data_IF_211083571986
#
_entry.id   IF_211083571986
#
_cell.length_a   1.000
_cell.length_b   1.000
_cell.length_c   1.000
_cell.angle_alpha   90.00
_cell.angle_beta   90.00
_cell.angle_gamma   90.00
#
_symmetry.space_group_name_H-M   'P 1'
#
loop_
_entity.id
_entity.type
_entity.pdbx_description
1 polymer ?
#
# COMPACT_ATOMS: atom_id res chain seq x y z
N UNK A 1 14.03 38.35 26.27
CA UNK A 1 13.60 38.16 25.04
C UNK A 1 14.42 37.13 23.41
N UNK A 2 15.77 37.81 23.66
CA UNK A 2 16.88 37.63 22.67
C UNK A 2 16.76 35.93 22.41
N UNK A 3 17.04 35.36 23.68
CA UNK A 3 17.39 34.07 23.43
C UNK A 3 16.35 32.94 23.83
N UNK A 4 14.79 33.47 23.87
CA UNK A 4 13.51 32.41 24.13
C UNK A 4 13.21 32.83 21.92
N UNK A 5 13.40 34.01 21.36
CA UNK A 5 13.32 33.96 20.04
C UNK A 5 14.19 32.61 19.02
N UNK A 6 15.22 32.66 19.58
CA UNK A 6 16.11 31.76 19.29
C UNK A 6 16.11 30.14 19.67
N UNK A 7 15.37 30.52 20.87
CA UNK A 7 15.11 28.71 21.36
C UNK A 7 13.90 28.71 20.37
N UNK A 8 12.92 28.88 20.04
CA UNK A 8 11.56 28.97 19.25
C UNK A 8 12.29 28.83 17.69
N UNK A 9 13.21 29.50 17.22
CA UNK A 9 13.64 29.32 15.78
C UNK A 9 14.84 27.57 15.89
N UNK A 10 15.08 27.57 16.42
CA UNK A 10 16.14 26.01 16.65
C UNK A 10 14.89 24.63 16.62
N UNK A 11 14.02 24.98 17.49
CA UNK A 11 13.03 23.92 17.62
C UNK A 11 12.42 24.28 15.99
N UNK A 12 11.50 25.03 15.56
CA UNK A 12 11.14 25.03 14.21
C UNK A 12 12.10 24.49 13.41
N UNK A 13 13.70 25.05 13.50
CA UNK A 13 14.23 23.57 12.15
C UNK A 13 14.53 22.61 12.39
N UNK A 14 14.19 21.89 13.83
CA UNK A 14 14.35 20.45 14.07
C UNK A 14 13.20 19.47 13.27
N UNK A 15 12.16 19.95 13.40
CA UNK A 15 10.56 19.77 12.58
C UNK A 15 11.11 19.08 10.87
N UNK A 16 12.07 19.85 10.05
CA UNK A 16 12.20 19.48 8.50
C UNK A 16 12.74 18.43 8.36
N UNK A 17 13.20 17.70 9.36
CA UNK A 17 14.22 16.48 9.22
C UNK A 17 13.25 15.31 9.39
N UNK A 18 11.90 15.16 9.73
CA UNK A 18 11.30 14.05 10.60
C UNK A 18 10.79 13.48 9.62
N UNK A 19 10.85 13.50 8.20
CA UNK A 19 9.79 12.47 6.92
C UNK A 19 10.93 11.81 6.61
N UNK A 20 9.91 10.52 6.59
CA UNK A 20 10.67 9.57 5.88
C UNK A 20 11.18 9.86 4.47
N UNK A 21 11.97 9.10 3.97
CA UNK A 21 12.44 9.80 2.52
C UNK A 21 11.70 8.51 1.67
N UNK A 22 11.12 9.69 0.68
CA UNK A 22 10.40 9.06 -0.89
C UNK A 22 11.07 7.80 -1.29
N UNK A 23 11.09 6.93 -1.61
CA UNK A 23 11.73 6.22 -2.49
C UNK A 23 10.97 5.64 -3.72
N UNK A 24 11.04 6.20 -4.69
CA UNK A 24 10.83 5.97 -5.91
C UNK A 24 11.09 4.74 -6.83
N UNK A 25 10.24 3.61 -7.27
CA UNK A 25 10.22 2.47 -8.53
C UNK A 25 10.40 3.63 -9.39
N UNK A 26 9.30 4.26 -10.29
CA UNK A 26 9.34 4.88 -11.07
C UNK A 26 9.13 6.38 -10.93
N UNK A 27 9.45 7.18 -11.84
CA UNK A 27 9.56 8.85 -11.46
C UNK A 27 9.86 9.15 -13.06
N UNK A 28 8.61 9.55 -13.59
CA UNK A 28 8.48 10.02 -15.07
C UNK A 28 7.71 10.95 -15.67
N UNK A 29 8.48 11.81 -16.67
CA UNK A 29 7.37 12.52 -17.22
C UNK A 29 7.88 12.55 -18.78
N UNK A 30 6.48 12.04 -19.53
CA UNK A 30 6.41 12.09 -21.19
C UNK A 30 5.43 12.79 -21.68
N UNK A 31 4.97 12.78 -22.90
CA UNK A 31 4.51 13.44 -23.57
C UNK A 31 2.88 13.16 -23.44
N UNK A 32 2.82 11.99 -22.64
CA UNK A 32 1.37 11.37 -22.13
C UNK A 32 0.87 11.53 -20.69
N UNK A 33 2.26 11.87 -20.19
CA UNK A 33 1.94 12.68 -18.60
C UNK A 33 3.49 12.76 -17.94
N UNK A 34 2.51 12.71 -16.56
CA UNK A 34 3.29 12.52 -15.08
C UNK A 34 3.04 11.32 -14.68
N UNK A 35 4.28 10.58 -14.45
CA UNK A 35 3.90 9.01 -13.66
C UNK A 35 4.75 8.98 -12.56
N UNK A 36 4.47 8.55 -11.23
CA UNK A 36 5.18 8.09 -9.73
C UNK A 36 4.50 7.31 -9.40
N UNK A 37 5.66 6.09 -9.16
CA UNK A 37 5.48 5.39 -8.52
C UNK A 37 6.27 4.95 -7.14
N UNK A 38 6.18 4.36 -5.69
CA UNK A 38 6.74 4.67 -4.70
C UNK A 38 7.50 2.80 -5.11
N UNK A 39 8.19 2.46 -4.18
CA UNK A 39 8.58 1.18 -4.25
C UNK A 39 7.25 0.23 -3.34
N UNK A 40 7.22 -0.55 -3.77
CA UNK A 40 6.73 -1.67 -3.33
C UNK A 40 6.54 -1.79 -1.65
N UNK A 41 5.37 -1.96 -0.69
CA UNK A 41 5.68 -1.92 0.64
C UNK A 41 5.13 -3.18 1.11
N UNK A 42 5.55 -3.81 2.12
CA UNK A 42 4.92 -5.10 2.44
C UNK A 42 4.34 -4.91 3.95
N UNK A 43 2.84 -4.95 3.63
CA UNK A 43 2.06 -4.77 4.82
C UNK A 43 1.07 -5.90 5.37
N UNK A 44 1.50 -7.34 4.75
CA UNK A 44 0.86 -8.38 5.17
C UNK A 44 1.77 -9.61 4.88
N UNK A 45 2.40 -10.32 5.57
CA UNK A 45 3.21 -11.14 5.60
C UNK A 45 2.41 -12.66 6.45
N UNK A 46 1.96 -13.63 5.62
CA UNK A 46 1.90 -15.15 6.82
C UNK A 46 2.87 -16.50 5.63
N UNK A 47 3.20 -16.95 6.57
CA UNK A 47 4.35 -18.08 6.20
C UNK A 47 3.92 -19.17 6.99
N UNK A 48 2.67 -19.90 6.60
CA UNK A 48 2.33 -21.25 7.40
C UNK A 48 2.39 -22.83 6.65
N UNK A 49 3.58 -23.22 7.48
CA UNK A 49 3.49 -24.64 6.49
C UNK A 49 4.05 -25.02 5.31
N UNK A 50 3.75 -25.18 4.03
CA UNK A 50 4.49 -24.85 2.52
C UNK A 50 3.54 -23.74 2.12
N UNK A 51 2.88 -23.10 2.63
CA UNK A 51 2.29 -21.75 2.12
C UNK A 51 2.73 -20.54 2.31
N UNK A 52 3.45 -19.49 1.61
CA UNK A 52 3.57 -18.31 1.78
C UNK A 52 2.98 -17.31 1.05
N UNK A 53 2.20 -15.99 2.11
CA UNK A 53 1.26 -15.06 1.38
C UNK A 53 1.66 -13.94 1.68
N UNK A 54 1.65 -13.12 0.82
CA UNK A 54 2.36 -11.37 0.33
C UNK A 54 1.37 -10.52 -0.16
N UNK A 55 1.62 -9.65 0.81
CA UNK A 55 0.55 -8.19 0.18
C UNK A 55 1.36 -7.35 0.35
N UNK A 56 1.37 -6.03 -0.64
CA UNK A 56 2.62 -4.71 -1.11
C UNK A 56 1.42 -3.98 -1.46
N UNK A 57 1.82 -3.27 -0.72
CA UNK A 57 1.33 -1.62 -1.46
C UNK A 57 2.06 -1.17 -2.69
N UNK A 58 1.70 -0.21 -3.46
CA UNK A 58 2.08 1.12 -3.72
C UNK A 58 1.59 2.43 -4.13
N UNK A 59 2.35 3.27 -3.06
CA UNK A 59 1.31 4.69 -3.76
C UNK A 59 1.68 4.67 -4.97
N UNK A 60 0.83 5.21 -5.65
CA UNK A 60 1.29 5.99 -6.91
C UNK A 60 0.66 7.45 -7.48
N UNK A 61 0.88 8.06 -8.39
CA UNK A 61 0.32 9.42 -8.88
C UNK A 61 0.36 9.68 -10.07
N UNK A 62 -0.73 9.52 -10.98
CA UNK A 62 -0.62 9.75 -12.93
C UNK A 62 -1.51 11.11 -13.02
N UNK A 63 -0.88 12.21 -13.43
CA UNK A 63 -1.64 13.34 -13.82
C UNK A 63 -2.50 13.80 -12.60
N UNK A 64 -1.94 13.67 -11.88
CA UNK A 64 -2.20 14.60 -10.15
C UNK A 64 -3.36 13.62 -9.34
N UNK A 65 -3.30 12.62 -10.10
CA UNK A 65 -4.87 11.40 -9.37
C UNK A 65 -3.74 10.38 -8.63
N UNK A 66 -4.20 10.31 -7.33
CA UNK A 66 -3.33 9.55 -6.43
C UNK A 66 -4.42 8.03 -6.51
N UNK A 67 -3.19 6.56 -6.97
CA UNK A 67 -3.86 5.42 -7.11
C UNK A 67 -2.77 4.96 -5.86
N UNK A 68 -3.55 3.53 -5.81
CA UNK A 68 -2.72 2.62 -5.21
C UNK A 68 -2.92 1.05 -5.64
N UNK A 69 -1.77 0.34 -5.96
CA UNK A 69 -1.20 -0.26 -6.75
C UNK A 69 -1.41 -1.67 -5.61
N UNK A 70 -2.13 -2.17 -5.69
CA UNK A 70 -1.85 -3.15 -4.92
C UNK A 70 -1.67 -4.90 -5.65
N UNK A 71 -0.47 -5.61 -5.06
CA UNK A 71 0.14 -6.69 -5.07
C UNK A 71 -0.18 -8.27 -4.27
N UNK A 72 -0.79 -9.17 -4.79
CA UNK A 72 -0.87 -9.91 -3.86
C UNK A 72 -0.24 -11.33 -4.38
N UNK A 73 0.79 -11.68 -3.56
CA UNK A 73 1.49 -12.63 -3.83
C UNK A 73 1.40 -14.43 -2.56
N UNK A 74 0.85 -15.43 -3.29
CA UNK A 74 0.90 -16.51 -2.98
C UNK A 74 1.83 -18.05 -3.22
N UNK A 75 2.20 -18.39 -2.66
CA UNK A 75 3.01 -19.25 -2.99
C UNK A 75 2.82 -21.01 -2.09
N UNK A 76 2.23 -22.18 -2.44
CA UNK A 76 1.71 -23.08 -2.00
C UNK A 76 2.57 -24.19 -2.82
N UNK A 77 2.19 -25.46 -2.29
CA UNK A 77 2.15 -26.49 -3.12
C UNK A 77 1.14 -27.26 -3.31
N UNK A 78 0.01 -26.72 -2.62
CA UNK A 78 -0.94 -26.95 -2.48
C UNK A 78 -1.63 -26.15 -4.06
N UNK A 79 -3.02 -26.48 -4.53
CA UNK A 79 -3.29 -25.43 -5.78
C UNK A 79 -3.83 -24.10 -5.41
N UNK A 80 -3.85 -23.21 -5.98
CA UNK A 80 -4.19 -21.53 -5.24
C UNK A 80 -5.41 -21.29 -6.67
N UNK A 81 -6.46 -21.16 -5.45
CA UNK A 81 -7.75 -20.43 -6.54
C UNK A 81 -7.25 -18.96 -6.96
N UNK A 82 -7.73 -19.03 -8.41
CA UNK A 82 -7.54 -17.27 -8.53
C UNK A 82 -8.01 -16.42 -8.06
N UNK A 83 -8.30 -15.53 -7.61
CA UNK A 83 -8.72 -14.35 -7.29
C UNK A 83 -8.71 -12.80 -8.21
N UNK A 84 -10.08 -12.68 -9.12
CA UNK A 84 -9.98 -11.76 -9.76
C UNK A 84 -10.34 -10.27 -9.78
N UNK A 85 -9.78 -9.24 -10.35
CA UNK A 85 -9.87 -8.01 -9.90
C UNK A 85 -11.00 -7.68 -11.53
N UNK A 86 -12.16 -7.06 -10.67
CA UNK A 86 -13.30 -6.63 -11.91
C UNK A 86 -13.45 -5.17 -11.46
N UNK A 87 -14.87 -4.63 -12.25
CA UNK A 87 -15.19 -3.36 -12.35
C UNK A 87 -15.48 -2.79 -10.96
N UNK A 88 -16.30 -4.09 -10.04
CA UNK A 88 -17.10 -3.69 -8.55
C UNK A 88 -15.87 -4.26 -7.89
N UNK A 89 -15.03 -4.47 -7.99
CA UNK A 89 -13.73 -4.53 -6.61
C UNK A 89 -13.26 -3.55 -6.20
N UNK A 90 -13.51 -3.46 -4.97
CA UNK A 90 -13.38 -2.29 -3.97
C UNK A 90 -11.71 -2.65 -3.00
N UNK A 91 -10.67 -1.65 -2.70
CA UNK A 91 -10.48 -1.72 -1.38
C UNK A 91 -10.82 -1.06 0.22
N UNK A 92 -11.13 -1.51 1.15
CA UNK A 92 -11.57 -0.72 2.36
C UNK A 92 -10.28 -0.32 3.10
N UNK A 93 -10.12 0.76 3.72
CA UNK A 93 -8.82 0.83 4.65
C UNK A 93 -9.75 1.32 5.82
N UNK A 94 -9.80 0.67 6.64
CA UNK A 94 -10.80 0.60 8.53
C UNK A 94 -9.26 1.31 8.96
N UNK A 95 -9.21 2.28 9.60
CA UNK A 95 -8.64 3.39 10.45
C UNK A 95 -9.15 3.07 11.79
N UNK A 96 -7.98 3.65 12.38
CA UNK A 96 -8.05 3.09 14.19
C UNK A 96 -9.23 3.98 14.96
N UNK A 97 -9.51 4.47 14.17
CA UNK A 97 -10.70 5.98 14.75
C UNK A 97 -11.82 5.69 14.12
N UNK A 98 -12.02 4.84 13.26
CA UNK A 98 -13.37 3.65 12.99
C UNK A 98 -13.81 4.53 11.64
N UNK A 99 -13.22 5.09 11.06
CA UNK A 99 -13.36 5.86 9.60
C UNK A 99 -13.09 4.70 8.61
N UNK A 100 -13.63 4.54 7.86
CA UNK A 100 -13.51 3.55 6.39
C UNK A 100 -13.23 4.32 4.84
N UNK A 101 -11.73 4.03 4.67
CA UNK A 101 -11.71 4.84 3.11
C UNK A 101 -12.04 3.26 2.00
N UNK A 102 -12.86 4.01 1.43
CA UNK A 102 -12.70 3.17 0.10
C UNK A 102 -12.04 3.21 -0.95
N UNK A 103 -11.55 2.65 -1.87
CA UNK A 103 -10.82 2.91 -3.12
C UNK A 103 -12.07 2.02 -4.21
N UNK A 104 -11.92 2.92 -5.03
CA UNK A 104 -12.41 1.99 -6.86
C UNK A 104 -11.55 1.44 -7.78
N UNK A 105 -11.51 -0.08 -8.27
CA UNK A 105 -10.85 -0.60 -8.94
C UNK A 105 -10.42 0.43 -10.36
N UNK A 106 -9.76 0.59 -11.36
CA UNK A 106 -9.86 1.53 -12.59
C UNK A 106 -11.04 0.20 -13.69
N UNK A 107 -11.42 -0.37 -13.66
CA UNK A 107 -12.14 -1.38 -14.47
C UNK A 107 -11.44 -1.93 -15.44
N UNK A 108 -10.26 -2.07 -15.04
CA UNK A 108 -9.82 -3.40 -15.76
C UNK A 108 -9.47 -5.01 -15.04
N UNK A 109 -10.24 -5.45 -16.07
CA UNK A 109 -10.24 -7.18 -15.60
C UNK A 109 -8.93 -8.10 -15.49
N UNK A 110 -8.39 -8.46 -14.12
CA UNK A 110 -7.21 -8.89 -14.08
C UNK A 110 -7.20 -10.34 -13.06
N UNK A 111 -6.82 -11.47 -13.84
CA UNK A 111 -7.50 -12.78 -12.96
C UNK A 111 -5.84 -13.39 -11.91
N UNK A 112 -4.83 -12.93 -11.70
CA UNK A 112 -3.54 -13.27 -11.47
C UNK A 112 -2.85 -13.59 -12.50
N UNK A 113 -1.63 -14.45 -12.12
CA UNK A 113 -0.91 -15.07 -12.79
C UNK A 113 -0.53 -16.45 -11.98
N UNK A 114 -0.89 -17.36 -12.61
CA UNK A 114 0.01 -18.62 -11.84
C UNK A 114 1.80 -18.59 -12.76
N UNK A 115 2.41 -18.81 -11.66
CA UNK A 115 3.82 -19.55 -12.23
C UNK A 115 4.07 -20.47 -11.12
N UNK A 116 4.94 -21.75 -12.15
CA UNK A 116 5.25 -23.03 -11.38
C UNK A 116 6.66 -22.97 -11.07
N UNK A 117 7.29 -23.04 -10.41
CA UNK A 117 8.39 -23.08 -9.90
C UNK A 117 8.82 -24.23 -8.89
N UNK A 118 9.86 -24.93 -9.02
CA UNK A 118 10.93 -26.21 -8.04
C UNK A 118 9.54 -26.57 -7.02
N UNK A 119 8.46 -26.77 -7.81
CA UNK A 119 7.46 -27.80 -7.04
C UNK A 119 6.34 -26.84 -6.18
N UNK A 120 6.56 -25.63 -6.28
CA UNK A 120 5.61 -24.92 -5.94
C UNK A 120 4.52 -23.72 -7.04
N UNK A 121 3.63 -23.83 -6.75
CA UNK A 121 2.60 -22.99 -7.59
C UNK A 121 2.77 -21.37 -6.43
N UNK A 122 2.82 -20.67 -7.77
CA UNK A 122 2.89 -19.22 -6.90
C UNK A 122 1.83 -18.84 -7.97
N UNK A 123 0.80 -17.87 -7.45
CA UNK A 123 -0.22 -17.17 -7.76
C UNK A 123 0.25 -15.35 -7.70
N UNK A 124 0.29 -13.99 -8.53
CA UNK A 124 0.15 -13.00 -8.40
C UNK A 124 -0.78 -12.51 -9.09
N UNK A 125 -1.26 -11.63 -8.27
CA UNK A 125 -2.68 -11.09 -8.51
C UNK A 125 -2.47 -9.60 -8.13
N UNK A 126 -2.68 -8.50 -9.09
CA UNK A 126 -2.25 -7.43 -9.11
C UNK A 126 -3.85 -6.35 -9.36
N UNK A 127 -4.21 -5.24 -8.57
CA UNK A 127 -5.06 -4.14 -8.89
C UNK A 127 -4.51 -3.18 -8.68
N UNK A 128 -4.91 -1.76 -9.39
CA UNK A 128 -4.59 -0.67 -9.18
C UNK A 128 -6.30 -0.07 -8.62
N UNK A 129 -6.01 0.71 -7.90
CA UNK A 129 -7.07 1.46 -7.73
C UNK A 129 -7.33 3.33 -6.86
N UNK A 130 -8.26 3.08 -7.50
CA UNK A 130 -8.27 4.77 -6.87
C UNK A 130 -8.93 5.36 -6.01
N UNK A 131 -8.27 6.26 -5.06
CA UNK A 131 -9.30 6.78 -3.85
C UNK A 131 -10.39 7.67 -4.68
N UNK A 132 -11.26 7.44 -3.83
CA UNK A 132 -12.69 7.89 -3.29
C UNK A 132 -12.41 9.78 -3.28
N UNK A 133 -13.21 10.45 -3.90
CA UNK A 133 -12.66 11.89 -3.95
C UNK A 133 -13.55 12.14 -2.19
N UNK A 134 -12.39 12.71 -0.97
CA UNK A 134 -12.55 13.44 -0.06
C UNK A 134 -12.28 12.66 0.99
N UNK A 135 -11.83 11.23 0.64
CA UNK A 135 -11.90 10.11 1.75
C UNK A 135 -10.13 10.17 2.28
N UNK A 136 -9.65 10.70 1.20
CA UNK A 136 -7.81 10.43 1.55
C UNK A 136 -7.15 11.37 2.99
N UNK A 137 -7.52 12.55 3.21
CA UNK A 137 -7.17 13.24 4.11
C UNK A 137 -7.17 12.22 5.49
N UNK A 138 -8.47 11.66 6.14
CA UNK A 138 -7.86 10.83 6.98
C UNK A 138 -6.96 10.00 7.23
N UNK A 139 -6.95 9.66 6.00
CA UNK A 139 -5.31 8.41 5.95
C UNK A 139 -4.18 8.94 6.73
N UNK A 140 -3.84 10.53 6.53
CA UNK A 140 -2.80 11.28 6.86
C UNK A 140 -1.96 11.29 8.34
N UNK A 141 -3.75 10.95 9.43
CA UNK A 141 -4.12 11.42 10.89
C UNK A 141 -4.26 10.24 11.38
N UNK A 142 -4.66 9.04 10.83
CA UNK A 142 -5.21 7.92 11.41
C UNK A 142 -4.28 6.82 10.90
N UNK A 143 -3.60 5.62 12.02
CA UNK A 143 -3.39 4.65 11.31
C UNK A 143 -4.15 3.46 10.23
N UNK A 144 -4.22 2.75 9.61
CA UNK A 144 -4.97 1.64 9.04
C UNK A 144 -4.48 0.70 10.37
N UNK A 145 -5.75 0.36 10.58
CA UNK A 145 -6.33 -1.36 11.11
C UNK A 145 -6.38 -2.49 10.60
N UNK A 146 -7.24 -2.78 9.24
CA UNK A 146 -7.56 -3.74 8.42
C UNK A 146 -7.72 -2.95 7.06
N UNK A 147 -6.72 -4.22 6.27
CA UNK A 147 -6.92 -3.99 4.84
C UNK A 147 -7.90 -5.17 4.28
N UNK A 148 -9.34 -4.95 3.98
CA UNK A 148 -10.17 -5.64 3.16
C UNK A 148 -10.44 -5.44 1.96
N UNK A 149 -10.14 -6.40 0.60
CA UNK A 149 -10.28 -6.59 -0.36
C UNK A 149 -11.34 -7.40 -1.24
N UNK A 150 -12.12 -6.91 -1.40
CA UNK A 150 -13.56 -7.52 -2.01
C UNK A 150 -12.98 -7.61 -3.67
N UNK A 151 -12.84 -9.10 -4.05
CA UNK A 151 -12.63 -9.16 -5.31
C UNK A 151 -13.75 -9.68 -5.94
N UNK A 152 -13.94 -10.22 -7.11
CA UNK A 152 -15.06 -10.03 -7.99
C UNK A 152 -15.83 -11.45 -7.44
N UNK A 153 -15.46 -12.58 -6.80
CA UNK A 153 -15.89 -13.69 -5.93
C UNK A 153 -16.07 -13.94 -4.78
N UNK A 154 -14.84 -12.94 -4.05
CA UNK A 154 -14.80 -13.16 -2.74
C UNK A 154 -14.34 -12.22 -1.94
N UNK A 155 -14.37 -11.79 -0.34
CA UNK A 155 -13.74 -11.07 0.56
C UNK A 155 -12.92 -11.08 1.38
N UNK A 156 -11.30 -10.57 1.14
CA UNK A 156 -10.73 -11.51 2.11
C UNK A 156 -10.18 -9.74 3.04
N UNK A 157 -9.26 -10.36 4.07
CA UNK A 157 -9.02 -9.17 5.10
C UNK A 157 -7.55 -9.36 5.83
N UNK A 158 -6.91 -8.23 5.60
CA UNK A 158 -5.81 -8.41 5.91
C UNK A 158 -5.35 -7.42 7.08
N UNK A 159 -5.16 -7.93 8.35
CA UNK A 159 -5.15 -7.30 9.20
C UNK A 159 -3.76 -6.44 9.11
N UNK A 160 -3.37 -5.30 9.64
CA UNK A 160 -2.35 -4.49 9.35
C UNK A 160 -1.50 -4.25 11.07
N UNK A 161 -0.51 -5.37 10.61
CA UNK A 161 0.52 -5.58 11.81
C UNK A 161 0.84 -4.05 12.06
N UNK A 162 1.28 -4.15 13.56
CA UNK A 162 1.86 -2.66 13.81
C UNK A 162 3.28 -2.59 13.40
N UNK A 163 4.11 -3.81 13.32
CA UNK A 163 5.36 -3.98 12.89
C UNK A 163 5.84 -5.14 12.36
N UNK A 164 6.37 -5.24 10.56
CA UNK A 164 6.92 -6.80 10.17
C UNK A 164 8.09 -6.94 9.98
N UNK A 165 8.74 -7.79 10.37
CA UNK A 165 10.04 -8.22 9.88
C UNK A 165 10.09 -9.35 8.93
N UNK A 166 10.24 -8.71 7.49
CA UNK A 166 9.57 -9.75 6.72
C UNK A 166 10.82 -10.51 6.13
N UNK A 167 10.70 -11.80 6.07
CA UNK A 167 11.32 -13.16 6.31
C UNK A 167 11.68 -13.00 4.52
N UNK A 168 11.18 -12.19 3.52
CA UNK A 168 11.22 -12.08 2.15
C UNK A 168 12.43 -11.04 1.87
N UNK A 169 11.88 -9.81 2.18
CA UNK A 169 12.81 -8.85 1.61
C UNK A 169 14.25 -8.52 3.26
N UNK A 170 14.27 -8.91 4.24
CA UNK A 170 15.09 -9.27 5.55
C UNK A 170 14.97 -7.55 6.05
N UNK A 171 13.74 -6.83 5.98
CA UNK A 171 13.63 -5.39 5.75
C UNK A 171 12.33 -5.47 7.24
N UNK A 172 11.95 -4.18 8.11
CA UNK A 172 11.28 -3.63 9.17
C UNK A 172 10.35 -3.19 8.44
N UNK A 173 9.19 -3.41 8.12
CA UNK A 173 7.90 -2.62 7.55
C UNK A 173 6.63 -1.86 9.09
N UNK A 174 6.36 -1.29 9.09
CA UNK A 174 5.31 -1.08 9.95
C UNK A 174 3.73 -0.15 9.06
N UNK A 175 3.09 -1.49 8.75
CA UNK A 175 1.87 -1.34 7.87
C UNK A 175 1.03 -0.52 8.10
N UNK A 176 0.87 -0.54 9.81
CA UNK A 176 -0.32 0.79 10.41
C UNK A 176 -0.56 1.60 9.56
N UNK A 177 1.26 2.33 9.76
CA UNK A 177 1.56 3.82 9.61
C UNK A 177 2.17 4.22 7.72
N UNK A 178 2.00 2.73 7.11
CA UNK A 178 2.59 3.24 5.72
C UNK A 178 2.05 4.62 5.31
N UNK A 179 0.36 4.78 4.87
CA UNK A 179 -0.31 6.08 4.49
C UNK A 179 0.48 7.02 5.53
N UNK A 180 0.29 7.25 6.97
CA UNK A 180 0.50 8.32 7.44
C UNK A 180 2.61 8.81 6.86
N UNK A 181 3.25 8.07 6.83
CA UNK A 181 4.75 8.32 6.32
C UNK A 181 4.69 8.31 5.25
N UNK A 182 4.00 7.81 3.78
CA UNK A 182 4.31 8.48 2.96
C UNK A 182 3.49 8.88 1.65
N UNK A 183 1.91 9.40 2.11
CA UNK A 183 0.91 10.06 1.33
C UNK A 183 1.28 10.92 1.04
N UNK A 184 2.21 11.63 1.82
CA UNK A 184 2.75 13.56 1.57
C UNK A 184 3.83 12.64 0.18
N UNK A 185 4.62 11.79 0.11
CA UNK A 185 5.44 12.01 -1.35
C UNK A 185 4.43 12.49 -2.66
N UNK A 186 3.37 11.84 -2.52
CA UNK A 186 2.41 11.83 -3.73
C UNK A 186 1.99 13.11 -3.84
N UNK A 187 1.19 13.74 -2.69
CA UNK A 187 -0.20 14.35 -2.27
C UNK A 187 0.46 15.40 -1.15
N UNK A 188 1.43 16.49 -1.65
CA UNK A 188 2.37 17.69 -0.66
C UNK A 188 0.83 18.45 -0.13
#
# INVERSE_FOLDING_TARGET
>A
MKRIALACLLLFSATLFAQKPCEWSANGKDSLGTYKALKDYVVYESNFGSSSTYVFLSLQVQNEIPYLHFQYIKKSKDFIAANCFDKNSRLFLQLDNGVIVTLKHIDQQSCGQTLMDSGFNSLISEGTFVFMNGTIEDLKSSPVSLLRVRYSTETFDYPMASQIKSELTKETYFPQKYFIDYLSCILP
#
